data_IF_009702734991
#
_entry.id   IF_009702734991
#
_cell.length_a   1.000
_cell.length_b   1.000
_cell.length_c   1.000
_cell.angle_alpha   90.00
_cell.angle_beta   90.00
_cell.angle_gamma   90.00
#
_symmetry.space_group_name_H-M   'P 1'
#
loop_
_entity.id
_entity.type
_entity.pdbx_description
1 polymer ?
#
# COMPACT_ATOMS: atom_id res chain seq x y z
N UNK A 1 -30.99 -10.83 -37.20
CA UNK A 1 -32.19 -11.60 -36.72
C UNK A 1 -33.62 -10.47 -36.95
N UNK A 2 -34.12 -10.95 -38.26
CA UNK A 2 -35.51 -10.19 -38.71
C UNK A 2 -36.74 -10.13 -37.69
N UNK A 3 -37.22 -9.15 -37.15
CA UNK A 3 -38.50 -9.24 -36.18
C UNK A 3 -39.43 -9.48 -37.14
N UNK A 4 -40.15 -10.99 -36.61
CA UNK A 4 -41.57 -10.67 -37.58
C UNK A 4 -42.77 -9.83 -36.97
N UNK A 5 -42.68 -8.34 -37.68
CA UNK A 5 -43.84 -7.60 -37.58
C UNK A 5 -45.14 -8.20 -36.65
N UNK A 6 -45.90 -8.56 -35.68
CA UNK A 6 -46.79 -8.94 -35.32
C UNK A 6 -48.27 -7.86 -34.80
N UNK A 7 -47.67 -6.95 -35.24
CA UNK A 7 -48.92 -5.71 -36.07
C UNK A 7 -49.40 -6.73 -36.98
N UNK A 8 -49.35 -7.23 -38.01
CA UNK A 8 -50.19 -7.29 -39.01
C UNK A 8 -51.54 -8.59 -38.46
N UNK A 9 -51.42 -9.66 -37.76
CA UNK A 9 -52.22 -10.63 -36.76
C UNK A 9 -53.47 -9.62 -36.40
N UNK A 10 -53.30 -8.74 -35.64
CA UNK A 10 -54.20 -7.71 -34.82
C UNK A 10 -55.05 -7.18 -35.78
N UNK A 11 -53.98 -6.45 -36.71
CA UNK A 11 -54.88 -5.60 -37.93
C UNK A 11 -55.30 -6.55 -38.55
N UNK A 12 -55.12 -7.76 -38.72
CA UNK A 12 -56.24 -8.78 -39.59
C UNK A 12 -57.00 -9.04 -39.28
N UNK A 13 -57.07 -9.71 -37.88
CA UNK A 13 -58.20 -9.73 -36.52
C UNK A 13 -59.66 -9.02 -36.48
N UNK A 14 -59.17 -7.71 -36.30
CA UNK A 14 -59.88 -6.45 -36.19
C UNK A 14 -60.28 -5.97 -37.77
N UNK A 15 -59.45 -6.07 -39.53
CA UNK A 15 -59.87 -5.90 -40.20
C UNK A 15 -61.30 -6.66 -40.98
N UNK A 16 -60.68 -8.06 -40.31
CA UNK A 16 -62.07 -9.01 -40.30
C UNK A 16 -62.97 -8.75 -39.71
N UNK A 17 -63.19 -8.25 -38.38
CA UNK A 17 -64.04 -8.30 -37.33
C UNK A 17 -64.76 -7.40 -38.14
N UNK A 18 -64.90 -6.02 -38.49
CA UNK A 18 -65.07 -4.98 -39.22
C UNK A 18 -65.66 -4.99 -40.32
N UNK A 19 -65.10 -6.10 -41.86
CA UNK A 19 -65.60 -6.49 -42.88
C UNK A 19 -66.53 -7.45 -42.12
N UNK A 20 -66.75 -8.32 -41.67
CA UNK A 20 -67.76 -9.39 -40.78
C UNK A 20 -68.96 -8.66 -40.14
N UNK A 21 -69.01 -7.70 -39.24
CA UNK A 21 -69.62 -6.91 -39.01
C UNK A 21 -70.14 -6.23 -40.29
N UNK A 22 -69.01 -5.43 -40.69
CA UNK A 22 -70.02 -4.33 -42.58
C UNK A 22 -70.97 -5.29 -43.21
N UNK A 23 -70.40 -6.89 -43.06
CA UNK A 23 -70.87 -7.50 -44.18
C UNK A 23 -72.39 -7.78 -44.00
N UNK A 24 -72.35 -8.24 -42.49
CA UNK A 24 -74.13 -8.54 -41.58
C UNK A 24 -74.73 -7.63 -41.52
N UNK A 25 -74.18 -5.72 -41.31
CA UNK A 25 -75.13 -5.30 -41.51
C UNK A 25 -75.73 -4.89 -42.86
N UNK A 26 -74.68 -5.08 -44.25
CA UNK A 26 -75.57 -4.71 -45.78
C UNK A 26 -76.44 -6.08 -45.73
N UNK A 27 -76.01 -7.55 -45.14
CA UNK A 27 -76.99 -8.23 -45.79
C UNK A 27 -78.35 -8.22 -44.92
N UNK A 28 -78.18 -7.66 -43.31
CA UNK A 28 -79.66 -7.35 -42.50
C UNK A 28 -80.49 -5.98 -42.87
N UNK A 29 -79.35 -4.62 -43.54
CA UNK A 29 -80.36 -3.80 -43.77
C UNK A 29 -80.82 -4.74 -45.72
N UNK A 30 -80.31 -5.59 -46.10
CA UNK A 30 -81.03 -6.03 -47.80
C UNK A 30 -82.93 -6.54 -47.64
N UNK A 31 -82.78 -6.82 -45.91
CA UNK A 31 -83.90 -8.23 -45.80
C UNK A 31 -84.62 -7.51 -45.02
N UNK A 32 -84.63 -5.91 -44.67
CA UNK A 32 -85.82 -5.61 -43.86
C UNK A 32 -86.86 -4.40 -44.43
N UNK A 33 -87.47 -4.39 -43.71
CA UNK A 33 -88.80 -3.09 -44.17
C UNK A 33 -88.15 -2.01 -44.18
N UNK A 34 -88.54 -0.85 -44.94
CA UNK A 34 -88.50 0.29 -45.04
C UNK A 34 -88.19 1.14 -43.03
N UNK A 35 -88.27 0.80 -42.48
CA UNK A 35 -88.23 1.30 -41.06
C UNK A 35 -87.16 0.80 -40.08
N UNK A 36 -86.34 -0.60 -40.15
CA UNK A 36 -85.77 -0.87 -39.63
C UNK A 36 -84.11 -0.63 -40.28
N UNK A 37 -83.87 0.34 -40.69
CA UNK A 37 -81.91 0.21 -41.30
C UNK A 37 -81.06 0.92 -40.04
N UNK A 38 -82.06 1.85 -39.20
CA UNK A 38 -80.97 2.51 -38.27
C UNK A 38 -80.82 2.14 -37.15
N UNK A 39 -81.67 0.79 -36.55
CA UNK A 39 -81.22 -0.14 -35.22
C UNK A 39 -80.09 -1.08 -35.91
N UNK A 40 -79.87 -1.80 -37.19
CA UNK A 40 -78.83 -2.25 -37.85
C UNK A 40 -77.51 -1.20 -37.80
N UNK A 41 -77.92 -0.04 -38.28
CA UNK A 41 -76.60 0.76 -37.90
C UNK A 41 -75.70 1.36 -36.75
N UNK A 42 -76.84 1.38 -35.82
CA UNK A 42 -76.70 1.91 -34.67
C UNK A 42 -76.03 0.53 -33.76
N UNK A 43 -76.22 -0.70 -33.89
CA UNK A 43 -75.62 -1.68 -33.43
C UNK A 43 -74.33 -2.41 -34.46
N UNK A 44 -74.21 -2.14 -35.31
CA UNK A 44 -72.43 -1.91 -35.91
C UNK A 44 -71.73 -0.69 -34.95
N UNK A 45 -72.59 0.23 -34.89
CA UNK A 45 -71.17 1.31 -34.30
C UNK A 45 -70.74 0.83 -33.15
N UNK A 46 -72.15 0.26 -32.80
CA UNK A 46 -72.06 -0.09 -31.20
C UNK A 46 -70.44 -1.35 -31.10
N UNK A 47 -71.04 -1.88 -31.52
CA UNK A 47 -69.83 -3.16 -31.92
C UNK A 47 -68.59 -2.76 -32.38
N UNK A 48 -68.95 -2.00 -33.35
CA UNK A 48 -67.07 -1.62 -33.89
C UNK A 48 -66.64 -0.37 -32.50
N UNK A 49 -67.19 0.29 -32.20
CA UNK A 49 -66.77 0.80 -30.48
C UNK A 49 -66.57 0.13 -29.91
N UNK A 50 -66.69 -0.83 -29.27
CA UNK A 50 -66.94 -1.55 -28.38
C UNK A 50 -65.14 -2.99 -28.72
N UNK A 51 -65.26 -3.06 -30.48
CA UNK A 51 -63.83 -3.64 -30.86
C UNK A 51 -62.86 -2.92 -31.04
N UNK A 52 -62.88 -1.29 -31.37
CA UNK A 52 -61.81 -0.60 -31.21
C UNK A 52 -61.73 -0.37 -29.42
N UNK A 53 -62.03 -0.51 -28.98
CA UNK A 53 -62.50 -0.70 -27.18
C UNK A 53 -61.17 -2.12 -26.46
N UNK A 54 -61.72 -2.97 -26.83
CA UNK A 54 -61.09 -4.41 -26.69
C UNK A 54 -59.74 -4.48 -27.42
N UNK A 55 -59.53 -4.01 -28.50
CA UNK A 55 -58.50 -3.94 -29.50
C UNK A 55 -56.97 -3.23 -28.51
N UNK A 56 -58.16 -2.37 -27.76
CA UNK A 56 -56.97 -0.86 -27.20
C UNK A 56 -56.49 -1.34 -25.55
N UNK A 57 -57.11 -2.29 -24.94
CA UNK A 57 -57.30 -3.02 -23.92
C UNK A 57 -56.35 -3.87 -23.93
N UNK A 58 -56.42 -5.00 -25.75
CA UNK A 58 -55.55 -6.11 -25.73
C UNK A 58 -54.21 -5.54 -25.98
N UNK A 59 -53.87 -4.27 -26.61
CA UNK A 59 -52.44 -3.91 -26.77
C UNK A 59 -51.76 -3.28 -25.24
N UNK A 60 -52.61 -2.62 -24.35
CA UNK A 60 -51.87 -2.23 -23.55
C UNK A 60 -51.62 -3.55 -22.43
N UNK A 61 -52.51 -4.44 -22.44
CA UNK A 61 -52.27 -5.75 -21.70
C UNK A 61 -50.82 -6.16 -22.11
N UNK A 62 -50.64 -6.30 -23.64
CA UNK A 62 -49.49 -7.26 -23.97
C UNK A 62 -47.83 -6.22 -23.84
N UNK A 63 -48.68 -5.43 -23.44
CA UNK A 63 -47.33 -3.84 -23.30
C UNK A 63 -46.92 -4.19 -21.59
N UNK A 64 -48.37 -4.17 -20.63
CA UNK A 64 -47.75 -4.42 -19.06
C UNK A 64 -47.26 -5.88 -19.20
N UNK A 65 -47.44 -6.98 -19.55
CA UNK A 65 -47.13 -8.02 -19.82
C UNK A 65 -45.59 -8.10 -20.44
N UNK A 66 -45.14 -7.42 -21.37
CA UNK A 66 -43.59 -7.42 -21.72
C UNK A 66 -42.90 -6.45 -20.88
N UNK A 67 -43.33 -5.54 -19.98
CA UNK A 67 -42.29 -4.42 -19.16
C UNK A 67 -42.39 -5.38 -17.99
N UNK A 68 -43.54 -6.64 -17.12
CA UNK A 68 -43.28 -6.94 -16.15
C UNK A 68 -42.56 -8.09 -16.56
N UNK A 69 -42.50 -8.96 -17.87
CA UNK A 69 -41.35 -9.71 -18.49
C UNK A 69 -39.89 -9.31 -18.42
N UNK A 70 -39.95 -7.79 -18.95
CA UNK A 70 -38.13 -7.52 -18.69
C UNK A 70 -38.29 -7.59 -17.65
N UNK A 71 -38.76 -6.95 -16.60
CA UNK A 71 -38.50 -6.88 -15.06
C UNK A 71 -37.86 -8.03 -14.51
N UNK A 72 -38.85 -9.23 -14.45
CA UNK A 72 -38.06 -10.65 -14.12
C UNK A 72 -36.93 -11.10 -14.69
N UNK A 73 -36.24 -10.44 -16.11
CA UNK A 73 -35.56 -10.88 -16.68
C UNK A 73 -33.92 -9.98 -16.18
N UNK A 74 -34.42 -9.03 -15.56
CA UNK A 74 -33.39 -7.83 -14.92
C UNK A 74 -33.23 -6.79 -15.76
N UNK A 75 -34.17 -6.87 -16.46
CA UNK A 75 -34.11 -5.89 -17.37
C UNK A 75 -35.36 -4.01 -17.16
N UNK A 76 -35.03 -3.34 -15.90
CA UNK A 76 -35.89 -2.95 -15.30
C UNK A 76 -35.60 -1.71 -15.71
N UNK A 77 -34.69 -0.80 -16.84
CA UNK A 77 -34.85 0.35 -17.39
C UNK A 77 -36.18 0.46 -18.61
N UNK A 78 -36.85 -0.44 -18.74
CA UNK A 78 -38.33 -0.29 -19.82
C UNK A 78 -39.31 0.11 -18.98
N UNK A 79 -40.12 0.86 -19.69
CA UNK A 79 -41.35 1.43 -18.61
C UNK A 79 -42.76 1.25 -19.84
N UNK A 80 -43.91 1.44 -18.99
CA UNK A 80 -44.96 0.69 -19.66
C UNK A 80 -45.62 2.60 -19.98
N UNK A 81 -45.82 2.82 -21.39
CA UNK A 81 -46.62 4.27 -21.53
C UNK A 81 -48.53 3.75 -21.03
N UNK A 82 -48.02 4.77 -20.13
CA UNK A 82 -49.56 5.27 -19.13
C UNK A 82 -50.38 6.20 -19.87
N UNK A 83 -51.73 5.38 -20.27
CA UNK A 83 -52.15 6.85 -20.58
C UNK A 83 -54.10 5.99 -20.67
N UNK A 84 -54.90 7.25 -20.06
CA UNK A 84 -55.93 7.27 -19.63
C UNK A 84 -56.52 7.09 -17.84
N UNK A 85 -57.27 7.20 -17.77
CA UNK A 85 -57.39 7.00 -16.33
C UNK A 85 -58.12 5.47 -15.23
N UNK A 86 -57.85 4.31 -16.36
CA UNK A 86 -58.92 3.19 -15.70
C UNK A 86 -57.43 2.42 -14.76
N UNK A 87 -58.55 1.23 -15.00
CA UNK A 87 -57.40 0.34 -13.68
C UNK A 87 -56.33 -0.28 -14.39
N UNK A 88 -56.04 -0.11 -15.86
CA UNK A 88 -55.25 -0.86 -16.39
C UNK A 88 -54.09 0.42 -16.62
N UNK A 89 -54.38 1.71 -16.73
CA UNK A 89 -53.43 3.19 -15.97
C UNK A 89 -53.01 2.87 -14.96
N UNK A 90 -53.65 2.72 -14.26
CA UNK A 90 -53.10 2.66 -12.92
C UNK A 90 -52.01 1.40 -12.78
N UNK A 91 -52.61 0.11 -12.92
CA UNK A 91 -51.17 -1.21 -13.28
C UNK A 91 -50.19 -0.67 -13.87
N UNK A 92 -50.28 0.15 -14.98
CA UNK A 92 -48.68 0.52 -15.55
C UNK A 92 -48.38 1.54 -14.64
N UNK A 93 -48.86 2.52 -14.13
CA UNK A 93 -47.77 3.05 -12.83
C UNK A 93 -47.20 2.58 -11.98
N UNK A 94 -48.56 1.52 -11.30
CA UNK A 94 -47.88 0.62 -10.49
C UNK A 94 -46.42 0.22 -10.32
N UNK A 95 -46.66 -0.61 -11.76
CA UNK A 95 -45.46 -1.20 -12.25
C UNK A 95 -44.19 -0.23 -13.21
N UNK A 96 -44.49 0.79 -13.19
CA UNK A 96 -43.54 1.89 -13.50
C UNK A 96 -42.73 2.20 -12.15
N UNK A 97 -43.59 2.32 -11.27
CA UNK A 97 -43.15 2.55 -9.62
C UNK A 97 -42.48 1.33 -8.76
N UNK A 98 -42.82 -0.11 -9.13
CA UNK A 98 -41.96 -0.74 -8.69
C UNK A 98 -40.39 -1.34 -9.74
N UNK A 99 -40.26 -0.53 -11.14
CA UNK A 99 -39.15 -0.59 -11.59
C UNK A 99 -38.86 0.56 -10.87
N UNK A 100 -38.62 1.41 -11.04
CA UNK A 100 -38.20 2.45 -10.19
C UNK A 100 -37.51 2.23 -9.08
N UNK A 101 -37.66 1.66 -8.04
CA UNK A 101 -37.69 0.72 -6.40
C UNK A 101 -36.82 -0.04 -6.90
N UNK A 102 -36.48 -0.66 -8.08
CA UNK A 102 -35.59 -1.81 -7.84
C UNK A 102 -34.62 -1.25 -8.83
N UNK A 103 -35.00 -0.39 -9.67
CA UNK A 103 -33.53 0.14 -10.26
C UNK A 103 -32.63 1.40 -8.69
N UNK A 104 -33.32 2.14 -7.75
CA UNK A 104 -32.88 2.60 -7.03
C UNK A 104 -32.27 1.57 -5.94
N UNK A 105 -32.58 0.53 -5.55
CA UNK A 105 -32.42 -0.65 -5.04
C UNK A 105 -31.15 -1.09 -5.66
N UNK A 106 -30.98 -1.53 -6.89
CA UNK A 106 -30.12 -1.78 -7.51
C UNK A 106 -28.44 -1.17 -7.68
N UNK A 107 -28.66 0.01 -7.56
CA UNK A 107 -27.70 1.00 -7.66
C UNK A 107 -27.58 1.39 -6.23
N UNK A 108 -28.17 1.60 -5.20
CA UNK A 108 -27.64 1.47 -4.23
C UNK A 108 -26.71 0.41 -4.04
N UNK A 109 -26.94 -1.01 -4.21
CA UNK A 109 -26.14 -2.09 -3.32
C UNK A 109 -25.18 -1.93 -4.09
N UNK A 110 -25.50 -1.94 -5.17
CA UNK A 110 -23.93 -1.74 -6.54
C UNK A 110 -22.77 -0.59 -6.01
N UNK A 111 -23.68 0.35 -5.86
CA UNK A 111 -22.50 1.94 -4.97
C UNK A 111 -21.92 1.06 -3.59
N UNK A 112 -22.62 0.20 -2.97
CA UNK A 112 -22.33 0.02 -1.61
C UNK A 112 -21.34 -0.88 -1.45
N UNK A 113 -21.64 -1.81 -2.92
CA UNK A 113 -20.44 -2.69 -2.43
C UNK A 113 -18.78 -2.30 -3.48
N UNK A 114 -19.32 -1.31 -4.23
CA UNK A 114 -18.03 -0.45 -5.11
C UNK A 114 -17.59 0.10 -3.50
N UNK A 115 -18.49 0.86 -2.69
CA UNK A 115 -17.37 1.25 -1.67
C UNK A 115 -16.81 0.12 -1.06
N UNK A 116 -17.22 -0.72 -0.52
CA UNK A 116 -16.91 -1.72 0.64
C UNK A 116 -15.38 -2.47 -0.39
N UNK A 117 -15.61 -2.58 -1.74
CA UNK A 117 -14.29 -3.17 -2.30
C UNK A 117 -13.47 -2.28 -2.54
N UNK A 118 -13.74 -1.11 -2.61
CA UNK A 118 -12.95 0.35 -2.62
C UNK A 118 -12.17 0.24 -1.66
N UNK A 119 -12.89 0.47 -0.09
CA UNK A 119 -11.96 0.21 0.71
C UNK A 119 -11.19 -1.03 1.17
N UNK A 120 -11.40 -2.09 0.99
CA UNK A 120 -10.67 -3.19 1.30
C UNK A 120 -9.67 -2.76 0.32
N UNK A 121 -9.77 -2.62 -1.01
CA UNK A 121 -8.51 -2.47 -1.95
C UNK A 121 -7.76 -1.68 -1.77
N UNK A 122 -8.13 -0.58 -0.93
CA UNK A 122 -6.99 0.82 -0.43
C UNK A 122 -6.16 0.05 0.93
N UNK A 123 -6.56 -0.72 1.35
CA UNK A 123 -6.23 -1.30 2.58
C UNK A 123 -4.58 -1.73 2.28
N UNK A 124 -3.08 -1.75 3.22
CA UNK A 124 -2.15 -2.66 2.86
C UNK A 124 -2.27 -3.69 3.39
N UNK A 125 -2.93 -3.95 4.29
CA UNK A 125 -3.33 -5.15 5.52
C UNK A 125 -4.05 -6.37 3.86
N UNK A 126 -3.45 -7.99 4.19
CA UNK A 126 -4.14 -8.46 3.48
C UNK A 126 -5.58 -9.09 4.15
N UNK A 127 -6.25 -8.90 3.39
CA UNK A 127 -8.09 -9.79 4.32
C UNK A 127 -8.45 -10.82 3.08
N UNK A 128 -8.33 -11.77 3.67
CA UNK A 128 -9.17 -12.95 3.03
C UNK A 128 -10.84 -13.49 3.61
N UNK A 129 -11.77 -13.90 3.07
CA UNK A 129 -12.48 -14.26 3.63
C UNK A 129 -12.89 -15.73 3.15
N UNK A 130 -12.82 -16.68 4.33
CA UNK A 130 -12.55 -18.56 4.03
C UNK A 130 -13.84 -18.41 4.26
N UNK A 131 -14.51 -19.97 3.83
CA UNK A 131 -16.06 -20.73 3.38
C UNK A 131 -16.15 -21.70 5.27
N UNK A 132 -17.24 -22.77 4.84
CA UNK A 132 -16.67 -23.58 5.53
C UNK A 132 -15.99 -24.81 5.37
N UNK A 133 -15.48 -24.83 4.10
CA UNK A 133 -14.35 -25.91 3.62
C UNK A 133 -12.99 -24.90 3.30
N UNK A 134 -12.95 -24.07 4.13
CA UNK A 134 -11.81 -23.42 4.47
C UNK A 134 -10.98 -22.27 3.15
N UNK A 135 -12.03 -22.59 2.08
CA UNK A 135 -11.84 -21.86 0.58
C UNK A 135 -12.05 -20.19 0.58
N UNK A 136 -10.69 -19.75 -0.12
CA UNK A 136 -10.95 -18.21 -0.21
C UNK A 136 -12.13 -17.48 -1.18
N UNK A 137 -13.08 -17.22 -0.52
CA UNK A 137 -14.38 -16.42 -1.34
C UNK A 137 -14.10 -15.22 -1.61
N UNK A 138 -13.09 -14.69 -0.84
CA UNK A 138 -12.55 -13.28 -0.78
C UNK A 138 -11.65 -12.55 -0.81
N UNK A 139 -10.66 -12.11 -1.38
CA UNK A 139 -9.30 -11.84 -0.91
C UNK A 139 -9.14 -10.16 -1.59
N UNK A 140 -8.69 -9.25 -0.77
CA UNK A 140 -7.96 -8.07 -1.20
C UNK A 140 -7.32 -7.84 -2.25
N UNK A 141 -6.85 -7.25 -2.94
CA UNK A 141 -5.06 -7.04 -3.72
C UNK A 141 -4.34 -7.32 -2.75
N UNK A 142 -4.29 -6.80 -1.69
CA UNK A 142 -3.14 -6.92 -0.73
C UNK A 142 -3.31 -8.62 -0.28
N UNK A 143 -3.86 -8.61 -0.26
CA UNK A 143 -3.41 -10.29 0.18
C UNK A 143 -3.05 -11.21 -0.90
N UNK A 144 -3.29 -10.68 -1.76
CA UNK A 144 -2.92 -11.33 -3.61
C UNK A 144 -1.12 -10.87 -3.71
N UNK A 145 -0.53 -10.15 -3.03
CA UNK A 145 0.64 -9.65 -2.71
C UNK A 145 0.87 -10.02 -1.58
N UNK A 146 0.71 -10.34 -0.30
CA UNK A 146 1.11 -10.85 1.09
C UNK A 146 1.81 -11.97 0.35
N UNK A 147 0.49 -13.43 0.33
CA UNK A 147 -0.04 -14.77 0.40
C UNK A 147 0.20 -14.90 -1.05
N UNK A 148 -0.31 -14.80 -2.15
CA UNK A 148 -0.38 -15.55 -2.98
C UNK A 148 0.16 -15.67 -4.52
N UNK A 149 1.61 -14.68 -4.22
CA UNK A 149 1.96 -14.42 -5.07
C UNK A 149 1.80 -13.75 -6.33
N UNK A 150 0.67 -12.54 -6.35
CA UNK A 150 0.04 -12.19 -7.43
C UNK A 150 -0.82 -13.36 -7.48
N UNK A 151 -1.19 -14.27 -7.45
CA UNK A 151 -2.09 -14.90 -8.49
C UNK A 151 -3.40 -14.86 -7.97
N UNK A 152 -4.49 -14.72 -8.49
CA UNK A 152 -5.72 -14.88 -7.72
C UNK A 152 -6.54 -16.00 -7.15
N UNK A 153 -6.65 -15.72 -5.75
CA UNK A 153 -6.23 -16.77 -4.61
C UNK A 153 -8.41 -17.23 -4.73
N UNK A 154 -9.36 -16.61 -4.98
CA UNK A 154 -10.69 -17.37 -4.86
C UNK A 154 -10.92 -18.39 -5.63
N UNK A 155 -11.65 -19.40 -4.43
CA UNK A 155 -11.71 -20.89 -4.53
C UNK A 155 -10.89 -22.14 -4.60
N UNK A 156 -9.59 -21.53 -4.18
CA UNK A 156 -8.55 -22.28 -3.71
C UNK A 156 -8.43 -22.36 -2.18
N UNK A 157 -8.12 -23.67 -1.35
CA UNK A 157 -7.89 -23.35 0.05
C UNK A 157 -6.94 -22.27 0.64
N UNK A 158 -7.12 -21.99 1.59
CA UNK A 158 -5.82 -20.94 1.70
C UNK A 158 -4.53 -21.99 2.18
N UNK A 159 -4.38 -22.84 2.75
CA UNK A 159 -3.45 -23.68 2.69
C UNK A 159 -2.44 -24.21 1.96
N UNK A 160 -3.49 -23.84 0.52
CA UNK A 160 -2.14 -24.04 -0.42
C UNK A 160 -1.53 -22.59 -1.15
N UNK A 161 -2.08 -21.42 -0.70
CA UNK A 161 -1.30 -19.87 -0.33
C UNK A 161 -0.21 -19.85 1.01
N UNK A 162 -0.80 -20.22 1.72
CA UNK A 162 0.08 -20.13 3.08
C UNK A 162 0.03 -21.36 4.14
N UNK A 163 1.45 -22.37 3.89
CA UNK A 163 1.88 -23.01 4.65
C UNK A 163 2.18 -22.57 5.74
N UNK A 164 1.33 -22.67 6.66
CA UNK A 164 2.09 -22.00 8.08
C UNK A 164 1.05 -22.79 9.15
N UNK A 165 1.54 -23.58 9.67
CA UNK A 165 1.02 -24.08 10.86
C UNK A 165 0.01 -23.83 12.02
N UNK A 166 0.85 -22.86 12.39
CA UNK A 166 0.04 -21.78 13.34
C UNK A 166 -1.12 -21.35 12.95
N UNK A 167 -1.24 -20.83 11.49
CA UNK A 167 -2.16 -20.11 11.08
C UNK A 167 -3.37 -21.13 10.59
N UNK A 168 -2.94 -22.69 10.85
CA UNK A 168 -3.85 -23.82 10.25
C UNK A 168 -5.00 -24.00 11.42
N UNK A 169 -3.86 -24.12 12.62
CA UNK A 169 -4.50 -23.55 14.07
C UNK A 169 -5.50 -22.97 14.53
N UNK A 170 -5.19 -21.87 13.60
CA UNK A 170 -5.56 -20.18 14.81
C UNK A 170 -7.23 -20.24 14.06
N UNK A 171 -6.97 -20.73 12.47
CA UNK A 171 -8.46 -21.09 11.25
C UNK A 171 -9.52 -22.11 12.61
N UNK A 172 -8.97 -22.98 12.37
CA UNK A 172 -9.23 -24.13 13.22
C UNK A 172 -10.14 -23.85 14.87
N UNK A 173 -9.40 -22.84 15.14
CA UNK A 173 -9.98 -22.36 16.60
C UNK A 173 -10.65 -21.78 16.37
N UNK A 174 -10.74 -20.78 15.40
CA UNK A 174 -11.98 -19.31 15.65
C UNK A 174 -12.92 -20.05 14.89
N UNK A 175 -12.95 -20.77 13.69
CA UNK A 175 -14.48 -21.72 13.64
C UNK A 175 -14.75 -22.44 14.77
N UNK A 176 -14.63 -22.23 16.13
CA UNK A 176 -15.32 -23.31 17.20
C UNK A 176 -16.24 -21.70 17.84
N UNK A 177 -16.10 -20.72 17.72
CA UNK A 177 -17.13 -19.62 17.62
C UNK A 177 -15.89 -18.37 18.18
N UNK A 178 -14.36 -18.28 18.04
CA UNK A 178 -13.56 -18.13 18.50
C UNK A 178 -13.06 -16.44 17.68
N UNK A 179 -11.83 -15.81 18.62
CA UNK A 179 -10.92 -15.16 18.06
C UNK A 179 -9.53 -15.80 18.09
N UNK A 180 -8.66 -15.73 17.29
CA UNK A 180 -7.33 -16.18 17.30
C UNK A 180 -6.22 -14.71 16.48
N UNK A 181 -5.93 -14.33 17.79
CA UNK A 181 -5.04 -12.85 17.36
C UNK A 181 -3.29 -12.99 17.46
N UNK A 182 -2.96 -12.82 17.20
CA UNK A 182 -1.04 -12.16 17.18
C UNK A 182 -0.90 -13.67 16.22
N UNK A 183 -0.58 -14.45 15.27
CA UNK A 183 -0.36 -15.50 14.96
C UNK A 183 0.62 -14.88 14.31
N UNK A 184 1.74 -14.87 14.57
CA UNK A 184 3.26 -14.39 13.70
C UNK A 184 3.76 -15.73 12.76
N UNK A 185 4.11 -15.66 11.50
CA UNK A 185 4.99 -16.70 10.76
C UNK A 185 5.36 -15.79 9.61
N UNK A 186 5.99 -16.42 8.87
CA UNK A 186 7.17 -16.44 8.18
C UNK A 186 6.27 -16.69 6.48
N UNK A 187 6.34 -16.24 5.60
CA UNK A 187 5.66 -16.56 4.63
C UNK A 187 6.96 -15.83 3.71
N UNK A 188 7.14 -16.52 2.21
CA UNK A 188 8.00 -15.92 0.88
C UNK A 188 9.06 -14.70 1.79
N UNK A 189 9.86 -14.80 2.50
CA UNK A 189 10.60 -14.19 3.73
C UNK A 189 9.99 -12.44 3.90
N UNK A 190 8.84 -12.79 4.39
CA UNK A 190 7.88 -11.45 5.03
C UNK A 190 7.44 -12.34 6.45
N UNK A 191 7.96 -11.41 7.49
CA UNK A 191 7.18 -11.68 8.66
C UNK A 191 5.85 -10.93 8.85
N UNK A 192 4.93 -12.42 9.14
CA UNK A 192 3.31 -11.86 8.45
C UNK A 192 2.81 -11.98 10.18
N UNK A 193 2.01 -11.09 10.38
CA UNK A 193 1.19 -11.10 11.81
C UNK A 193 -0.27 -11.61 11.40
N UNK A 194 -1.07 -12.86 11.53
CA UNK A 194 -2.32 -12.77 11.06
C UNK A 194 -3.32 -12.58 12.51
N UNK A 195 -4.42 -12.30 12.24
CA UNK A 195 -5.33 -11.99 12.98
C UNK A 195 -6.85 -13.55 12.30
N UNK A 196 -7.30 -14.13 12.94
CA UNK A 196 -8.53 -14.78 12.37
C UNK A 196 -9.62 -14.31 13.50
N UNK A 197 -10.89 -14.28 12.91
CA UNK A 197 -12.41 -13.71 13.32
C UNK A 197 -13.02 -14.58 12.91
N UNK A 198 -14.12 -14.57 12.97
CA UNK A 198 -15.47 -15.25 12.57
C UNK A 198 -16.36 -14.10 12.58
N UNK A 199 -16.80 -14.03 11.00
CA UNK A 199 -17.51 -13.15 10.54
C UNK A 199 -19.22 -13.18 10.36
N UNK A 200 -19.46 -14.69 10.20
CA UNK A 200 -20.34 -14.91 10.08
C UNK A 200 -20.47 -16.16 10.54
N UNK A 201 -21.66 -17.30 10.85
CA UNK A 201 -21.46 -18.48 11.82
C UNK A 201 -20.48 -19.62 10.02
N UNK A 202 -20.73 -19.35 8.71
CA UNK A 202 -19.59 -19.69 7.83
C UNK A 202 -18.81 -19.26 7.20
N UNK A 203 -18.93 -17.89 8.24
CA UNK A 203 -17.27 -17.30 6.95
C UNK A 203 -16.31 -16.62 8.38
N UNK A 204 -15.17 -17.22 7.92
CA UNK A 204 -13.73 -16.30 8.57
C UNK A 204 -13.80 -15.24 8.17
N UNK A 205 -12.94 -14.67 8.69
CA UNK A 205 -12.31 -13.19 8.05
C UNK A 205 -10.73 -13.66 8.38
N UNK A 206 -9.36 -13.79 7.59
CA UNK A 206 -8.28 -13.53 8.17
C UNK A 206 -7.98 -11.88 7.13
N UNK A 207 -6.78 -11.50 8.45
CA UNK A 207 -6.70 -10.41 8.17
C UNK A 207 -5.11 -10.73 8.02
N UNK A 208 -4.36 -10.15 7.44
CA UNK A 208 -2.55 -10.43 7.29
C UNK A 208 -1.91 -9.00 7.65
N UNK A 209 -0.98 -8.65 8.39
CA UNK A 209 -0.21 -7.73 8.37
C UNK A 209 1.33 -7.73 8.42
N UNK A 210 1.71 -7.03 7.55
CA UNK A 210 3.26 -7.57 6.94
C UNK A 210 3.71 -6.16 8.00
N UNK A 211 4.88 -7.29 8.94
CA UNK A 211 5.93 -6.66 10.21
C UNK A 211 6.91 -6.58 9.71
N UNK A 212 7.22 -7.23 8.43
CA UNK A 212 8.75 -7.26 7.93
C UNK A 212 9.21 -6.34 8.23
N UNK A 213 9.18 -4.74 7.81
CA UNK A 213 9.93 -3.53 8.05
C UNK A 213 9.71 -3.47 9.45
N UNK A 214 9.11 -3.26 10.17
CA UNK A 214 9.53 -3.66 11.51
C UNK A 214 9.80 -4.07 12.63
N UNK A 215 10.16 -5.38 11.74
CA UNK A 215 11.26 -6.44 12.76
C UNK A 215 12.45 -6.53 12.15
N UNK A 216 12.31 -5.68 10.93
CA UNK A 216 13.79 -5.23 10.57
C UNK A 216 14.35 -4.40 11.29
N UNK A 217 13.58 -3.46 11.66
CA UNK A 217 14.46 -2.15 12.32
C UNK A 217 14.19 -2.61 13.69
N UNK A 218 13.45 -3.20 14.26
CA UNK A 218 13.71 -3.92 15.85
C UNK A 218 15.09 -4.45 15.58
N UNK A 219 15.00 -5.42 15.05
CA UNK A 219 16.23 -6.19 14.86
C UNK A 219 17.42 -5.63 14.61
N UNK A 220 17.42 -4.46 13.83
CA UNK A 220 18.65 -3.14 13.67
C UNK A 220 19.02 -2.83 14.87
N UNK A 221 18.10 -2.28 15.81
CA UNK A 221 18.59 -1.36 16.70
C UNK A 221 18.79 -2.33 18.15
N UNK A 222 18.59 -3.54 18.06
CA UNK A 222 18.90 -4.83 19.16
C UNK A 222 20.30 -4.82 18.48
N UNK A 223 20.75 -5.05 17.46
CA UNK A 223 21.94 -5.28 16.84
C UNK A 223 23.09 -4.08 17.16
N UNK A 224 22.97 -2.91 17.34
CA UNK A 224 22.90 -1.54 17.06
C UNK A 224 23.24 -1.38 19.14
N UNK A 225 22.43 -1.83 20.05
CA UNK A 225 22.63 -1.84 21.00
C UNK A 225 23.00 -2.62 21.65
N UNK A 226 23.38 -4.26 21.40
CA UNK A 226 24.34 -5.00 21.09
C UNK A 226 25.96 -4.52 20.84
N UNK A 227 26.38 -4.06 19.69
CA UNK A 227 27.21 -3.66 19.09
C UNK A 227 28.31 -2.74 20.08
N UNK A 228 27.36 -1.51 20.17
CA UNK A 228 27.34 -0.61 21.09
C UNK A 228 28.33 -0.81 22.82
N UNK A 229 27.59 -1.87 23.35
CA UNK A 229 27.60 -2.80 24.52
C UNK A 229 29.28 -3.42 24.63
N UNK A 230 29.03 -4.16 23.58
CA UNK A 230 30.51 -4.45 23.37
C UNK A 230 31.59 -3.48 22.96
N UNK A 231 31.69 -2.75 22.06
CA UNK A 231 32.40 -1.68 21.70
C UNK A 231 33.01 -0.74 22.94
N UNK A 232 32.02 -0.78 23.95
CA UNK A 232 32.11 -0.05 25.50
C UNK A 232 32.62 -0.93 26.50
N UNK A 233 32.46 -2.33 25.95
CA UNK A 233 33.09 -3.17 27.14
C UNK A 233 34.58 -3.59 27.03
N UNK A 234 35.26 -3.83 26.12
CA UNK A 234 36.69 -3.81 25.50
C UNK A 234 37.34 -3.02 26.17
N UNK A 235 37.55 -1.35 26.15
CA UNK A 235 38.07 -0.20 26.49
C UNK A 235 38.15 -0.17 28.08
N UNK A 236 36.45 -0.64 28.34
CA UNK A 236 36.62 -0.35 30.10
C UNK A 236 36.90 -1.69 30.53
N UNK A 237 37.16 -2.86 30.10
CA UNK A 237 37.79 -4.08 30.81
C UNK A 237 39.42 -3.98 30.67
N UNK A 238 40.20 -3.09 29.75
CA UNK A 238 41.42 -2.94 29.60
C UNK A 238 41.64 -1.91 30.44
N UNK A 239 41.43 -0.59 30.75
CA UNK A 239 41.07 0.40 31.84
C UNK A 239 41.16 -0.49 32.98
N UNK A 240 40.33 -1.07 33.22
CA UNK A 240 40.47 -1.70 35.08
C UNK A 240 41.55 -2.45 35.22
N UNK A 241 41.93 -3.40 33.86
CA UNK A 241 42.89 -3.80 34.33
C UNK A 241 44.35 -3.80 34.35
N UNK A 242 44.51 -2.76 33.46
CA UNK A 242 45.61 -1.77 33.73
C UNK A 242 45.77 -1.12 35.50
N UNK A 243 44.51 -0.44 35.43
CA UNK A 243 44.41 -0.23 36.90
C UNK A 243 44.38 -1.11 38.02
N UNK A 244 44.34 -1.82 37.59
CA UNK A 244 44.42 -3.28 38.86
C UNK A 244 45.66 -3.52 39.08
N UNK A 245 46.44 -3.40 37.94
CA UNK A 245 48.20 -3.76 37.79
C UNK A 245 48.40 -2.97 37.94
N UNK A 246 48.32 -1.60 37.96
CA UNK A 246 48.80 -0.42 38.80
C UNK A 246 49.38 -0.54 40.12
N UNK A 247 47.90 -0.96 40.90
CA UNK A 247 47.49 -0.90 41.92
C UNK A 247 48.21 -2.13 42.77
N UNK A 248 48.81 -3.17 42.19
CA UNK A 248 49.14 -4.56 42.67
C UNK A 248 50.71 -4.28 42.75
N UNK A 249 51.72 -2.97 42.99
CA UNK A 249 52.55 -2.48 42.89
C UNK A 249 53.33 -2.43 42.11
N UNK A 250 52.69 -2.24 40.94
CA UNK A 250 53.98 -2.01 39.41
C UNK A 250 54.24 -0.48 39.68
N UNK A 251 53.31 0.23 40.37
CA UNK A 251 53.58 1.84 40.18
C UNK A 251 55.10 1.80 41.22
N UNK A 252 55.31 1.53 42.48
CA UNK A 252 56.81 1.56 43.24
C UNK A 252 57.64 0.52 42.38
N UNK A 253 57.50 -0.81 41.44
CA UNK A 253 58.54 -1.91 41.86
C UNK A 253 58.87 -1.23 39.79
N UNK A 254 58.37 -1.09 38.50
CA UNK A 254 58.22 -0.83 37.98
C UNK A 254 57.89 0.75 37.20
N UNK A 255 58.65 2.13 37.73
CA UNK A 255 57.86 2.81 36.88
C UNK A 255 57.73 3.46 36.04
N UNK A 256 58.34 2.43 34.99
CA UNK A 256 58.64 2.84 33.41
C UNK A 256 57.34 1.86 32.81
N UNK A 257 57.29 0.23 33.43
CA UNK A 257 55.99 0.03 32.77
C UNK A 257 54.75 0.70 33.73
N UNK A 258 54.36 1.10 34.43
CA UNK A 258 53.43 1.87 35.26
C UNK A 258 52.95 2.90 34.09
N UNK A 259 54.13 3.98 33.73
CA UNK A 259 54.14 4.90 32.66
C UNK A 259 53.16 4.22 31.60
N UNK A 260 53.49 3.08 31.33
CA UNK A 260 53.26 2.22 30.16
C UNK A 260 51.37 2.14 29.84
N UNK A 261 51.47 1.53 31.43
CA UNK A 261 49.61 1.25 31.03
C UNK A 261 49.45 2.32 31.86
N UNK A 262 49.12 3.81 32.33
CA UNK A 262 48.75 4.66 32.11
C UNK A 262 48.61 5.50 30.81
N UNK A 263 49.54 5.24 29.63
CA UNK A 263 49.55 5.50 28.65
C UNK A 263 48.05 4.87 27.82
N UNK A 264 48.46 3.45 28.22
CA UNK A 264 47.52 2.61 27.28
C UNK A 264 46.01 2.97 28.12
N UNK A 265 45.67 3.26 29.08
CA UNK A 265 44.49 4.05 30.09
C UNK A 265 44.04 5.25 29.52
N UNK A 266 44.92 5.96 29.25
CA UNK A 266 44.52 7.26 28.60
C UNK A 266 44.06 6.71 27.37
N UNK A 267 44.92 6.35 25.97
CA UNK A 267 44.30 5.87 24.88
C UNK A 267 43.13 5.27 24.86
N UNK A 268 42.56 4.09 25.98
CA UNK A 268 41.09 3.83 26.10
C UNK A 268 40.35 4.95 26.66
N UNK A 269 40.69 5.28 27.42
CA UNK A 269 39.57 6.64 27.68
C UNK A 269 39.35 7.53 26.98
N UNK A 270 40.22 8.12 25.99
CA UNK A 270 40.16 8.76 24.74
C UNK A 270 39.25 8.29 23.83
N UNK A 271 39.08 7.16 23.35
CA UNK A 271 38.61 5.95 22.53
C UNK A 271 37.11 5.93 23.12
N UNK A 272 36.89 5.62 24.31
CA UNK A 272 35.44 5.63 24.81
C UNK A 272 35.19 6.69 24.87
N UNK A 273 35.56 7.88 25.30
CA UNK A 273 34.98 9.68 25.11
C UNK A 273 34.40 9.53 23.33
N UNK A 274 34.94 9.42 22.65
CA UNK A 274 34.37 9.41 20.91
C UNK A 274 33.46 8.46 21.19
N UNK A 275 33.12 7.24 21.04
CA UNK A 275 32.51 5.95 21.11
C UNK A 275 31.19 6.74 21.31
N UNK A 276 31.44 7.48 23.15
CA UNK A 276 30.06 7.86 23.71
C UNK A 276 29.72 9.07 22.77
N UNK A 277 30.54 10.12 22.57
CA UNK A 277 29.91 11.24 21.23
C UNK A 277 29.13 10.68 20.20
N UNK A 278 29.98 9.84 19.41
CA UNK A 278 29.25 9.06 18.31
C UNK A 278 27.70 8.72 18.64
N UNK A 279 27.50 7.92 19.69
CA UNK A 279 26.50 6.96 20.32
C UNK A 279 25.37 8.22 20.51
N UNK A 280 25.79 9.34 21.52
CA UNK A 280 24.52 10.34 21.56
C UNK A 280 24.50 11.51 19.78
N UNK A 281 25.20 11.50 19.57
CA UNK A 281 25.58 12.54 17.74
C UNK A 281 24.38 11.72 17.54
N UNK A 282 24.29 9.85 17.13
CA UNK A 282 23.43 9.07 16.52
C UNK A 282 21.57 9.11 16.50
N UNK A 283 22.04 9.14 18.65
CA UNK A 283 20.75 8.88 19.17
C UNK A 283 20.15 10.39 18.83
N UNK A 284 20.18 11.96 18.27
CA UNK A 284 19.56 12.88 18.20
C UNK A 284 19.26 12.85 16.50
N UNK A 285 20.36 12.41 15.80
CA UNK A 285 20.14 12.37 14.62
C UNK A 285 18.44 11.36 14.57
N UNK A 286 18.22 10.47 14.80
CA UNK A 286 16.87 8.99 15.31
C UNK A 286 15.87 10.03 15.69
N UNK A 287 15.99 10.51 16.77
CA UNK A 287 14.98 11.56 17.28
C UNK A 287 14.12 12.58 16.15
N UNK A 288 14.77 12.73 14.65
CA UNK A 288 14.48 13.70 14.17
C UNK A 288 14.85 15.15 14.97
N UNK A 289 15.82 15.48 15.64
CA UNK A 289 15.94 16.32 16.53
C UNK A 289 17.12 17.12 15.78
N UNK A 290 17.41 16.80 14.45
CA UNK A 290 19.06 17.69 13.68
C UNK A 290 18.24 18.64 13.40
N UNK A 291 18.60 19.89 13.93
CA UNK A 291 17.98 21.32 13.41
C UNK A 291 19.78 21.68 12.34
N UNK A 292 19.37 21.33 11.30
CA UNK A 292 20.06 21.89 9.98
C UNK A 292 20.25 23.78 10.03
N UNK A 293 20.99 24.59 10.05
CA UNK A 293 21.22 25.80 10.02
C UNK A 293 21.74 26.23 8.84
N UNK A 294 21.90 26.08 7.67
CA UNK A 294 22.31 26.65 6.37
C UNK A 294 22.61 28.30 6.67
N UNK A 295 23.88 27.97 6.53
CA UNK A 295 24.50 29.85 6.30
C UNK A 295 25.51 30.28 5.01
N UNK A 296 26.06 30.99 4.55
CA UNK A 296 26.61 31.19 3.60
C UNK A 296 27.68 31.26 4.52
N UNK A 297 28.92 30.66 3.59
CA UNK A 297 30.16 30.26 3.76
C UNK A 297 31.21 29.73 3.00
N UNK A 298 32.51 30.13 3.28
CA UNK A 298 33.62 30.34 2.44
C UNK A 298 34.23 28.85 2.57
N UNK A 299 34.17 27.83 1.73
CA UNK A 299 34.43 26.44 1.01
C UNK A 299 35.70 26.74 1.87
N UNK A 300 36.67 27.58 1.05
CA UNK A 300 38.50 27.82 1.82
C UNK A 300 38.50 27.55 2.96
N UNK A 301 38.39 28.24 3.44
CA UNK A 301 38.32 28.36 5.53
C UNK A 301 37.93 27.23 6.08
N UNK A 302 36.59 26.68 5.86
CA UNK A 302 36.56 25.55 6.80
C UNK A 302 37.60 24.22 6.02
N UNK A 303 38.01 24.23 4.95
CA UNK A 303 38.74 23.19 4.58
C UNK A 303 40.28 23.54 5.02
N UNK A 304 40.83 24.91 5.29
CA UNK A 304 42.04 25.41 5.64
C UNK A 304 41.83 24.94 6.92
N UNK A 305 41.08 25.54 7.72
CA UNK A 305 40.81 25.19 9.50
C UNK A 305 41.13 23.46 9.31
N UNK A 306 40.24 22.68 8.55
CA UNK A 306 40.08 21.17 9.34
C UNK A 306 41.54 20.80 8.81
N UNK A 307 42.30 21.33 7.70
CA UNK A 307 44.25 20.78 7.72
C UNK A 307 44.82 20.80 8.42
N UNK A 308 44.23 22.27 9.36
CA UNK A 308 45.06 23.01 10.32
C UNK A 308 45.04 21.83 11.11
N UNK A 309 43.85 21.41 12.06
CA UNK A 309 43.69 20.62 13.17
C UNK A 309 44.14 19.31 13.03
N UNK A 310 44.20 18.66 11.56
CA UNK A 310 44.68 16.98 11.09
C UNK A 310 46.09 16.99 10.82
N UNK A 311 47.03 18.24 10.83
CA UNK A 311 48.18 18.49 10.46
C UNK A 311 49.33 17.91 11.84
N UNK A 312 49.06 17.81 12.55
CA UNK A 312 49.82 16.71 14.18
C UNK A 312 49.50 15.35 13.59
N UNK A 313 48.54 14.67 13.42
CA UNK A 313 48.18 13.50 13.15
C UNK A 313 48.84 13.30 11.88
N UNK A 314 48.57 13.96 10.97
CA UNK A 314 48.91 13.03 9.30
C UNK A 314 50.37 13.21 9.57
N UNK A 315 51.23 14.42 10.41
CA UNK A 315 52.85 14.01 10.47
C UNK A 315 53.09 12.89 11.35
N UNK A 316 52.36 12.46 12.28
CA UNK A 316 52.53 11.64 13.32
C UNK A 316 53.00 10.50 12.48
N UNK A 317 51.76 10.26 11.51
CA UNK A 317 51.47 8.91 10.29
C UNK A 317 52.50 9.51 8.87
N UNK A 318 53.31 10.24 9.06
CA UNK A 318 53.85 10.63 7.93
C UNK A 318 53.20 10.85 6.39
N UNK A 319 51.97 11.50 6.36
CA UNK A 319 50.61 11.65 5.71
C UNK A 319 50.96 13.00 5.57
N UNK A 320 51.07 13.70 3.61
CA UNK A 320 50.78 14.73 2.98
C UNK A 320 49.53 15.04 2.97
N UNK A 321 48.86 16.11 3.81
CA UNK A 321 47.55 16.64 3.29
C UNK A 321 47.41 17.67 2.30
N UNK A 322 47.06 17.83 0.97
CA UNK A 322 46.14 18.77 -0.07
C UNK A 322 45.28 19.26 -0.31
N UNK A 323 45.78 20.38 -0.05
CA UNK A 323 44.17 21.44 -1.14
C UNK A 323 44.13 20.92 -2.61
N UNK A 324 42.91 20.94 -3.06
CA UNK A 324 42.62 21.16 -4.27
C UNK A 324 41.52 21.67 -4.17
N UNK A 325 41.09 23.29 -4.88
CA UNK A 325 40.28 23.64 -5.19
C UNK A 325 40.07 25.63 -5.27
N UNK A 326 39.20 25.76 -5.93
CA UNK A 326 39.53 27.29 -6.51
C UNK A 326 39.84 28.34 -4.97
N UNK A 327 40.48 29.38 -5.07
CA UNK A 327 40.89 30.61 -3.99
C UNK A 327 39.64 30.98 -3.31
N UNK A 328 38.23 30.81 -4.15
CA UNK A 328 37.20 31.69 -3.39
C UNK A 328 36.05 30.41 -3.98
N UNK A 329 35.21 30.39 -3.19
CA UNK A 329 34.10 29.19 -3.30
C UNK A 329 33.66 29.47 -2.04
N UNK A 330 31.64 30.04 -2.30
CA UNK A 330 31.03 30.25 -1.44
C UNK A 330 29.93 28.95 -1.84
N UNK A 331 29.61 28.82 -0.73
CA UNK A 331 28.38 27.73 -0.54
C UNK A 331 27.08 28.08 0.47
N UNK A 332 25.73 27.61 0.51
CA UNK A 332 24.65 27.50 1.80
C UNK A 332 25.00 26.36 2.11
N UNK A 333 25.30 26.30 3.39
CA UNK A 333 25.82 24.69 3.74
C UNK A 333 25.54 24.76 5.37
N UNK A 334 25.50 24.27 6.23
CA UNK A 334 25.51 24.11 7.55
C UNK A 334 27.17 24.20 7.76
N UNK A 335 27.40 24.75 8.79
CA UNK A 335 29.17 25.05 8.84
C UNK A 335 29.64 23.98 9.81
N UNK A 336 28.93 23.43 10.81
CA UNK A 336 29.42 22.49 11.93
C UNK A 336 29.06 20.48 11.30
N UNK A 337 28.00 20.78 10.54
CA UNK A 337 27.70 19.44 9.28
C UNK A 337 29.14 19.62 8.97
N UNK A 338 29.49 20.65 7.79
CA UNK A 338 29.80 20.56 6.47
C UNK A 338 31.69 19.95 7.50
N UNK A 339 32.10 20.42 8.20
CA UNK A 339 33.68 20.65 9.25
C UNK A 339 33.10 19.07 9.58
N UNK A 340 32.21 18.35 9.94
CA UNK A 340 32.06 17.35 10.57
C UNK A 340 32.24 16.35 10.10
N UNK A 341 31.54 16.04 8.59
CA UNK A 341 31.60 15.52 7.46
C UNK A 341 32.85 14.94 6.98
N UNK A 342 33.68 16.44 7.02
CA UNK A 342 35.23 16.31 6.32
C UNK A 342 36.28 16.04 7.07
N UNK A 343 35.50 16.20 8.50
CA UNK A 343 36.62 15.55 9.44
C UNK A 343 36.87 14.16 9.40
N UNK A 344 35.36 13.40 9.43
CA UNK A 344 35.32 12.13 9.70
C UNK A 344 36.17 11.46 8.10
N UNK A 345 35.81 11.96 7.10
CA UNK A 345 36.53 11.38 5.87
C UNK A 345 38.35 11.87 6.15
N UNK A 346 38.64 12.82 6.68
CA UNK A 346 40.45 13.08 6.60
C UNK A 346 40.70 12.47 7.43
N UNK A 347 40.21 12.03 8.82
CA UNK A 347 40.41 11.85 9.96
C UNK A 347 40.91 10.21 9.57
N UNK A 348 39.83 9.28 8.53
CA UNK A 348 39.95 7.92 8.08
C UNK A 348 41.04 7.86 7.20
N UNK A 349 41.32 9.30 6.46
CA UNK A 349 41.90 8.72 5.09
C UNK A 349 43.77 9.08 6.19
N UNK A 350 43.84 9.80 7.09
CA UNK A 350 44.92 9.61 7.68
C UNK A 350 45.35 8.53 8.45
N UNK A 351 43.86 7.90 8.62
CA UNK A 351 44.51 6.84 10.07
C UNK A 351 44.72 5.01 9.11
N UNK A 352 43.61 4.99 8.13
CA UNK A 352 43.83 4.18 6.76
C UNK A 352 45.17 4.31 6.09
N UNK A 353 45.83 5.45 5.62
CA UNK A 353 47.03 5.30 4.87
C UNK A 353 48.19 4.66 5.50
N UNK A 354 49.28 5.01 4.15
CA UNK A 354 50.48 3.87 4.46
C UNK A 354 51.46 5.52 5.02
N UNK A 355 52.64 4.81 4.69
CA UNK A 355 53.59 6.13 5.13
C UNK A 355 53.92 6.72 4.03
N UNK A 356 54.43 7.78 3.91
CA UNK A 356 54.58 8.67 2.95
C UNK A 356 53.66 9.14 1.63
N UNK A 357 52.38 8.34 2.29
CA UNK A 357 50.92 8.55 1.52
C UNK A 357 50.59 9.96 1.51
N UNK A 358 49.77 10.09 1.04
CA UNK A 358 49.17 11.49 0.95
C UNK A 358 47.40 11.31 1.14
N UNK A 359 46.80 12.79 1.34
CA UNK A 359 45.19 12.95 1.19
C UNK A 359 44.51 14.21 0.62
N UNK A 360 44.22 14.46 -0.35
CA UNK A 360 43.80 15.27 -1.02
C UNK A 360 42.38 15.64 -0.80
N UNK A 361 41.85 16.62 -0.64
CA UNK A 361 40.72 17.73 0.05
C UNK A 361 40.67 18.26 -1.24
N UNK A 362 39.52 17.71 -2.37
CA UNK A 362 38.92 18.75 -3.67
C UNK A 362 37.79 19.13 -3.16
N UNK A 363 37.53 20.55 -3.58
CA UNK A 363 36.28 21.01 -3.78
C UNK A 363 36.16 22.03 -5.01
N UNK A 364 34.75 21.83 -5.69
CA UNK A 364 33.95 22.43 -7.10
C UNK A 364 32.81 22.88 -6.54
N UNK A 365 32.66 23.99 -7.66
CA UNK A 365 31.26 24.00 -7.84
C UNK A 365 30.32 23.54 -9.22
N UNK A 366 29.53 23.18 -9.29
CA UNK A 366 28.46 23.73 -10.87
C UNK A 366 27.14 24.31 -10.39
N UNK A 367 26.36 24.45 -11.29
CA UNK A 367 25.33 25.50 -11.46
C UNK A 367 24.71 25.46 -9.88
N UNK A 368 24.50 24.27 -9.97
CA UNK A 368 23.68 23.93 -8.78
C UNK A 368 23.84 23.25 -7.33
N UNK A 369 25.48 22.52 -7.40
CA UNK A 369 25.72 21.64 -6.40
C UNK A 369 27.35 22.10 -5.74
N UNK A 370 27.50 21.72 -4.91
CA UNK A 370 28.79 21.73 -4.32
C UNK A 370 29.25 20.20 -4.15
N UNK A 371 30.68 19.92 -4.90
CA UNK A 371 31.31 18.84 -4.72
C UNK A 371 32.29 18.76 -4.23
N UNK A 372 32.30 17.53 -2.91
CA UNK A 372 33.16 17.77 -1.88
C UNK A 372 34.30 16.05 -1.98
N UNK A 373 35.27 16.06 -2.44
CA UNK A 373 35.89 14.74 -2.36
C UNK A 373 36.96 14.72 -1.49
N UNK A 374 37.41 13.77 -0.91
CA UNK A 374 38.32 13.25 -0.02
C UNK A 374 39.14 12.09 -0.80
N UNK A 375 40.10 11.70 -1.11
CA UNK A 375 40.83 11.05 -2.14
C UNK A 375 42.05 10.50 -1.31
N UNK A 376 42.61 9.06 -0.62
CA UNK A 376 43.49 9.07 0.00
C UNK A 376 44.62 7.78 -1.12
N UNK A 377 45.88 7.93 -0.73
CA UNK A 377 46.33 6.85 -1.09
C UNK A 377 46.94 5.13 -0.31
N UNK A 378 45.42 4.85 0.76
CA UNK A 378 45.89 3.95 1.77
C UNK A 378 45.16 2.69 1.31
N UNK A 379 45.35 2.07 1.88
CA UNK A 379 45.32 0.77 2.05
C UNK A 379 43.84 -0.03 0.87
N UNK A 380 42.75 1.24 0.82
CA UNK A 380 41.46 1.00 0.21
C UNK A 380 40.60 0.22 0.92
N UNK A 381 39.45 0.11 0.54
CA UNK A 381 38.44 -0.73 0.67
C UNK A 381 38.13 -2.01 -0.15
N UNK A 382 37.94 -3.44 -0.06
CA UNK A 382 37.40 -4.12 -1.08
C UNK A 382 36.21 -4.07 -1.34
N UNK A 383 36.28 -4.51 -2.45
CA UNK A 383 34.57 -4.48 -3.37
C UNK A 383 33.41 -5.03 -2.57
N UNK A 384 33.73 -5.96 -2.21
CA UNK A 384 32.41 -6.61 -1.46
C UNK A 384 32.04 -6.05 -0.42
N UNK A 385 32.77 -4.56 0.26
CA UNK A 385 32.60 -4.21 1.74
C UNK A 385 32.53 -2.76 1.15
N UNK A 386 32.60 -2.02 0.11
CA UNK A 386 32.17 -0.82 -0.52
C UNK A 386 30.50 0.14 -0.52
N UNK A 387 29.72 -1.11 -0.16
CA UNK A 387 28.29 -0.51 0.25
C UNK A 387 27.93 -0.79 1.53
N UNK A 388 28.98 -2.10 2.26
CA UNK A 388 28.50 -1.72 3.74
C UNK A 388 29.34 -1.40 4.65
N UNK A 389 30.50 -0.13 4.25
CA UNK A 389 31.06 0.92 4.60
C UNK A 389 30.16 1.86 5.72
N UNK A 390 28.82 2.03 4.63
CA UNK A 390 27.77 2.92 5.69
C UNK A 390 26.96 2.44 6.18
N UNK A 391 26.92 1.42 7.18
CA UNK A 391 26.23 0.29 7.85
C UNK A 391 26.98 0.59 9.10
N UNK A 392 26.00 0.98 9.67
CA UNK A 392 26.63 1.18 11.58
C UNK A 392 27.16 0.13 12.15
N UNK A 393 28.65 0.73 12.47
CA UNK A 393 29.42 -0.49 13.56
C UNK A 393 30.10 -1.26 12.61
N UNK A 394 29.68 -1.33 11.09
CA UNK A 394 30.46 -2.10 10.66
C UNK A 394 32.00 -1.51 10.53
N UNK A 395 33.00 -2.33 10.52
CA UNK A 395 34.56 -2.21 10.13
C UNK A 395 34.50 -3.75 9.58
N UNK A 396 36.10 -3.20 8.53
CA UNK A 396 36.15 -4.47 7.38
C UNK A 396 37.18 -4.89 9.09
N UNK A 397 37.26 -6.33 9.91
CA UNK A 397 38.42 -7.04 10.35
C UNK A 397 39.61 -6.94 9.73
N UNK A 398 40.85 -6.58 10.26
CA UNK A 398 42.08 -6.28 9.54
C UNK A 398 42.92 -7.59 10.01
#
# INVERSE_FOLDING_TARGET
>A
MSSPDPSGGAHRLIATLIAAVALLTVALALCLPAAAPTAVVILAIFAAVLGIRQAFNHARIRELRIVATAYAKGDIERRVAVAGFDSLAQLGRDLNTLGEHLATTRTALESQRGMLDGALGSLNEGVACLDDLDRIVYANPAWRHLAAGGQQPTGAAFYEQIQAAALSAAVTNARGGGRADGIEFEHRRRRLRATVAQATPTTLVVVLHDLTELKRLEGARREFVAAISHELKTPLTAIAGFAETLLDGTLEEDPAAARGFIEKIARHADRLTVLVRDVLTLSRLEQGAWEVHPGPLQIPEIVQQLVEEQVQAANTRQVRLVIDGPAQLAATTDRELLHQLLGNLVSNAIRYNRADGSVTISYAADDDRLHLAVADTGIGIPAEHRERVFERFYRVDA
#
